data_IF_312222903985
#
_entry.id   IF_312222903985
#
_cell.length_a   1.000
_cell.length_b   1.000
_cell.length_c   1.000
_cell.angle_alpha   90.00
_cell.angle_beta   90.00
_cell.angle_gamma   90.00
#
_symmetry.space_group_name_H-M   'P 1'
#
loop_
_entity.id
_entity.type
_entity.pdbx_description
1 polymer ?
#
# COMPACT_ATOMS: atom_id res chain seq x y z
N UNK A 1 31.45 -9.14 78.09
CA UNK A 1 32.09 -9.83 76.85
C UNK A 1 31.54 -9.10 75.67
N UNK A 2 32.21 -8.55 74.78
CA UNK A 2 31.78 -7.71 73.73
C UNK A 2 32.08 -8.72 72.50
N UNK A 3 30.97 -8.84 71.92
CA UNK A 3 30.96 -9.48 70.26
C UNK A 3 30.54 -8.97 69.41
N UNK A 4 31.58 -8.36 68.47
CA UNK A 4 31.83 -7.49 67.62
C UNK A 4 30.89 -8.54 66.21
N UNK A 5 29.74 -7.83 65.54
CA UNK A 5 29.34 -8.44 64.79
C UNK A 5 29.31 -7.40 63.32
N UNK A 6 30.50 -8.15 62.18
CA UNK A 6 30.69 -7.65 61.41
C UNK A 6 29.38 -7.40 60.30
N UNK A 7 29.41 -5.94 59.88
CA UNK A 7 28.71 -5.95 58.61
C UNK A 7 29.08 -6.34 57.33
N UNK A 8 28.45 -7.46 56.71
CA UNK A 8 29.06 -7.62 55.13
C UNK A 8 28.52 -6.86 54.19
N UNK A 9 28.88 -5.76 53.53
CA UNK A 9 28.37 -5.52 52.10
C UNK A 9 27.95 -6.20 51.07
N UNK A 10 26.72 -6.66 50.54
CA UNK A 10 26.24 -7.18 50.00
C UNK A 10 26.20 -6.43 48.51
N UNK A 11 27.13 -6.81 47.48
CA UNK A 11 27.20 -6.20 46.18
C UNK A 11 25.89 -6.59 45.34
N UNK A 12 24.93 -5.93 45.18
CA UNK A 12 23.97 -6.91 43.87
C UNK A 12 24.75 -5.95 42.76
N UNK A 13 24.67 -6.63 41.86
CA UNK A 13 24.92 -6.50 40.40
C UNK A 13 24.00 -6.28 39.60
N UNK A 14 23.46 -5.25 38.94
CA UNK A 14 22.56 -5.21 38.77
C UNK A 14 22.76 -5.56 37.10
N UNK A 15 22.26 -6.33 36.64
CA UNK A 15 21.70 -6.88 35.32
C UNK A 15 20.77 -6.14 34.38
N UNK A 16 20.73 -5.15 34.37
CA UNK A 16 19.75 -4.44 33.14
C UNK A 16 19.88 -5.19 31.82
N UNK A 17 19.26 -6.15 31.32
CA UNK A 17 19.09 -7.26 30.55
C UNK A 17 17.98 -5.79 29.49
N UNK A 18 18.84 -4.90 28.76
CA UNK A 18 17.84 -3.95 27.73
C UNK A 18 17.74 -5.05 26.99
N UNK A 19 16.97 -5.61 26.40
CA UNK A 19 16.40 -6.42 25.55
C UNK A 19 15.85 -5.26 24.84
N UNK A 20 16.60 -5.31 23.60
CA UNK A 20 16.63 -3.96 22.34
C UNK A 20 15.37 -5.11 21.59
N UNK A 21 14.21 -4.26 22.12
CA UNK A 21 13.00 -5.18 20.55
C UNK A 21 13.71 -4.47 18.63
N UNK A 22 13.91 -5.43 18.28
CA UNK A 22 14.69 -5.23 16.69
C UNK A 22 13.74 -4.09 16.28
N UNK A 23 14.09 -2.73 16.47
CA UNK A 23 13.42 -1.86 15.19
C UNK A 23 13.24 -2.15 13.72
N UNK A 24 12.18 -2.92 13.62
CA UNK A 24 12.05 -2.87 12.28
C UNK A 24 11.27 -1.73 11.81
N UNK A 25 12.53 -1.29 11.33
CA UNK A 25 12.38 0.12 10.25
C UNK A 25 11.48 -1.05 9.22
N UNK A 26 10.21 -0.74 9.01
CA UNK A 26 9.09 -1.23 7.82
C UNK A 26 9.50 0.21 6.43
N UNK A 27 10.61 -0.03 6.00
CA UNK A 27 11.22 0.78 4.94
C UNK A 27 9.72 0.99 4.19
N UNK A 28 8.89 1.75 4.09
CA UNK A 28 7.91 2.12 2.64
C UNK A 28 8.68 2.56 1.56
N UNK A 29 9.78 1.68 0.85
CA UNK A 29 10.18 1.91 -0.24
C UNK A 29 9.46 1.52 -1.01
N UNK A 30 8.37 0.37 -0.86
CA UNK A 30 7.28 -0.40 -1.64
C UNK A 30 6.91 0.52 -2.71
N UNK A 31 7.20 1.92 -3.10
CA UNK A 31 6.69 2.26 -4.12
C UNK A 31 7.96 2.41 -5.09
N UNK A 32 9.36 2.38 -4.61
CA UNK A 32 9.95 2.55 -6.11
C UNK A 32 10.71 1.12 -7.00
N UNK A 33 10.02 0.17 -6.41
CA UNK A 33 10.44 -1.11 -7.18
C UNK A 33 8.57 -1.64 -8.21
N UNK A 34 7.83 -0.50 -8.13
CA UNK A 34 6.55 -0.87 -8.67
C UNK A 34 6.96 -1.07 -10.85
N UNK A 35 6.06 -1.53 -11.41
CA UNK A 35 5.62 -1.70 -12.68
C UNK A 35 5.23 -0.13 -13.15
N UNK A 36 4.98 0.97 -12.30
CA UNK A 36 4.87 1.94 -12.69
C UNK A 36 6.34 2.61 -12.55
N UNK A 37 7.16 2.68 -12.03
CA UNK A 37 8.49 3.05 -11.65
C UNK A 37 9.00 2.71 -12.62
N UNK A 38 8.95 1.65 -13.22
CA UNK A 38 9.49 1.33 -14.86
C UNK A 38 9.40 1.93 -15.83
N UNK A 39 7.97 3.09 -15.59
CA UNK A 39 7.89 3.52 -17.25
C UNK A 39 9.09 4.73 -17.42
N UNK A 40 8.89 5.21 -18.81
CA UNK A 40 10.36 6.11 -19.10
C UNK A 40 9.23 7.12 -18.69
N UNK A 41 10.16 8.40 -18.66
CA UNK A 41 9.06 10.08 -19.13
C UNK A 41 8.36 9.47 -19.74
N UNK A 42 8.21 9.34 -21.26
CA UNK A 42 8.07 9.33 -22.54
C UNK A 42 6.87 8.51 -22.40
N UNK A 43 7.12 7.29 -22.14
CA UNK A 43 6.04 5.84 -21.62
C UNK A 43 4.99 6.29 -20.24
N UNK A 44 5.15 7.17 -19.64
CA UNK A 44 4.38 7.67 -18.71
C UNK A 44 3.49 8.94 -19.50
N UNK A 45 4.14 10.11 -20.11
CA UNK A 45 3.09 11.02 -20.50
C UNK A 45 2.05 9.90 -21.72
N UNK A 46 2.50 9.37 -22.47
CA UNK A 46 1.79 8.43 -23.19
C UNK A 46 0.84 7.76 -22.77
N UNK A 47 1.15 7.34 -21.48
CA UNK A 47 -0.18 6.40 -20.51
C UNK A 47 -1.05 7.35 -20.40
N UNK A 48 -0.10 8.51 -19.53
CA UNK A 48 -1.60 9.68 -19.17
C UNK A 48 -2.27 10.00 -20.79
N UNK A 49 -1.66 10.55 -21.39
CA UNK A 49 -2.77 10.64 -22.73
C UNK A 49 -3.74 9.56 -23.10
N UNK A 50 -3.34 8.55 -22.89
CA UNK A 50 -4.38 7.23 -23.27
C UNK A 50 -5.28 7.62 -22.26
N UNK A 51 -4.91 7.70 -21.12
CA UNK A 51 -5.86 7.04 -19.95
C UNK A 51 -6.86 8.80 -20.08
N UNK A 52 -6.54 9.90 -20.74
CA UNK A 52 -7.70 10.91 -20.82
C UNK A 52 -8.67 10.61 -21.56
N UNK A 53 -8.32 10.15 -23.04
CA UNK A 53 -8.82 9.28 -24.05
C UNK A 53 -9.93 8.49 -23.75
N UNK A 54 -9.59 7.77 -22.23
CA UNK A 54 -10.34 6.42 -21.88
C UNK A 54 -11.55 6.94 -20.95
N UNK A 55 -11.04 8.06 -19.99
CA UNK A 55 -11.86 8.59 -19.06
C UNK A 55 -12.66 9.73 -19.94
N UNK A 56 -12.74 10.18 -21.23
CA UNK A 56 -14.11 10.31 -22.12
C UNK A 56 -14.56 9.87 -22.60
N UNK A 57 -14.09 8.98 -23.23
CA UNK A 57 -14.73 8.29 -24.49
C UNK A 57 -15.46 6.78 -23.96
N UNK A 58 -14.52 6.15 -23.12
CA UNK A 58 -14.80 4.41 -22.97
C UNK A 58 -15.66 4.66 -22.10
N UNK A 59 -16.66 3.61 -22.32
CA UNK A 59 -18.14 3.53 -21.42
C UNK A 59 -17.44 2.78 -20.43
N UNK A 60 -18.65 2.67 -19.23
CA UNK A 60 -18.12 1.79 -17.41
C UNK A 60 -18.07 0.56 -18.09
N UNK A 61 -17.55 0.04 -17.41
CA UNK A 61 -16.52 -1.52 -17.46
C UNK A 61 -16.10 -1.75 -18.70
N UNK A 62 -15.75 -1.25 -19.51
CA UNK A 62 -15.16 -1.81 -20.99
C UNK A 62 -13.91 -1.65 -20.37
N UNK A 63 -12.97 -2.82 -20.79
CA UNK A 63 -11.47 -2.60 -20.50
C UNK A 63 -10.77 -2.21 -21.49
N UNK A 64 -9.82 -1.44 -21.57
CA UNK A 64 -9.07 -0.48 -22.46
C UNK A 64 -7.48 -1.46 -22.19
N UNK A 65 -6.59 -1.34 -23.12
CA UNK A 65 -5.29 -1.79 -23.46
C UNK A 65 -4.51 -0.93 -24.11
N UNK A 66 -3.41 -0.86 -23.12
CA UNK A 66 -2.15 0.07 -23.47
C UNK A 66 -0.70 -0.57 -23.48
N UNK A 67 -0.15 -0.20 -24.27
CA UNK A 67 1.37 -1.08 -24.03
C UNK A 67 2.28 -0.01 -24.65
N UNK A 68 3.29 0.21 -23.07
CA UNK A 68 4.43 1.00 -22.99
C UNK A 68 5.74 0.41 -24.25
N UNK A 69 5.44 1.61 -25.28
CA UNK A 69 6.56 1.22 -26.57
C UNK A 69 8.47 1.11 -25.86
N UNK A 70 8.71 1.64 -24.51
CA UNK A 70 9.90 1.85 -24.30
C UNK A 70 10.28 0.64 -22.88
N UNK A 71 9.67 0.58 -22.11
CA UNK A 71 9.11 -0.02 -21.00
C UNK A 71 8.76 -1.69 -20.81
N UNK A 72 8.06 -1.97 -22.15
CA UNK A 72 7.76 -3.81 -22.35
C UNK A 72 6.36 -3.24 -21.52
N UNK A 73 6.30 -2.76 -20.41
CA UNK A 73 4.91 -2.86 -19.61
C UNK A 73 3.50 -2.43 -20.05
N UNK A 74 2.73 -3.79 -20.08
CA UNK A 74 1.14 -3.60 -20.83
C UNK A 74 0.21 -2.97 -19.45
N UNK A 75 -0.67 -2.07 -20.09
CA UNK A 75 -1.18 -1.35 -18.79
C UNK A 75 -2.98 -1.89 -19.58
N UNK A 76 -3.82 -2.36 -18.41
CA UNK A 76 -4.89 -2.66 -18.77
C UNK A 76 -6.13 -1.59 -17.85
N UNK A 77 -6.98 -0.72 -18.42
CA UNK A 77 -7.52 0.15 -17.95
C UNK A 77 -8.99 -0.48 -17.70
N UNK A 78 -9.54 0.11 -17.23
CA UNK A 78 -11.24 -0.48 -16.95
C UNK A 78 -11.85 0.70 -15.60
N UNK A 79 -12.40 1.71 -16.70
CA UNK A 79 -13.12 2.18 -16.25
C UNK A 79 -14.17 1.84 -15.06
N UNK A 80 -14.55 1.83 -14.34
CA UNK A 80 -15.66 1.25 -13.15
C UNK A 80 -16.79 2.20 -13.25
N UNK A 81 -17.07 3.58 -12.93
CA UNK A 81 -18.15 3.50 -12.84
C UNK A 81 -17.44 5.55 -12.77
N UNK A 82 -18.41 6.09 -14.03
CA UNK A 82 -18.84 7.44 -14.00
C UNK A 82 -19.73 8.10 -12.36
N UNK A 83 -19.03 9.07 -11.70
CA UNK A 83 -19.93 9.68 -11.07
C UNK A 83 -19.91 11.32 -10.98
N UNK A 84 -20.26 12.16 -9.89
CA UNK A 84 -19.74 13.39 -9.75
C UNK A 84 -19.53 13.81 -8.14
N UNK A 85 -18.60 14.80 -8.00
CA UNK A 85 -18.22 14.98 -6.47
C UNK A 85 -17.82 16.38 -6.65
N UNK A 86 -18.31 17.11 -5.79
CA UNK A 86 -18.60 19.04 -5.62
C UNK A 86 -18.58 19.52 -7.14
N UNK A 87 -19.85 19.20 -7.68
CA UNK A 87 -20.00 19.87 -9.51
C UNK A 87 -19.40 19.18 -10.56
N UNK A 88 -17.73 18.45 -9.96
CA UNK A 88 -17.04 17.90 -11.05
C UNK A 88 -17.52 16.25 -11.74
N UNK A 89 -17.29 16.17 -13.02
CA UNK A 89 -17.50 14.99 -13.29
C UNK A 89 -15.79 14.14 -12.86
N UNK A 90 -16.53 12.88 -12.28
CA UNK A 90 -15.13 11.98 -11.70
C UNK A 90 -15.25 10.37 -12.38
N UNK A 91 -14.59 10.03 -12.06
CA UNK A 91 -14.39 8.37 -12.90
C UNK A 91 -13.69 7.55 -11.97
N UNK A 92 -14.15 6.51 -11.29
CA UNK A 92 -13.21 5.53 -10.73
C UNK A 92 -12.73 4.34 -11.44
N UNK A 93 -11.67 4.30 -11.66
CA UNK A 93 -10.58 3.71 -12.59
C UNK A 93 -9.61 2.10 -11.82
N UNK A 94 -9.81 1.23 -12.40
CA UNK A 94 -8.86 0.57 -12.44
C UNK A 94 -7.73 0.39 -13.28
N UNK A 95 -6.28 0.19 -13.10
CA UNK A 95 -5.30 -0.10 -13.38
C UNK A 95 -4.65 -1.28 -13.25
N UNK A 96 -4.21 -2.11 -14.40
CA UNK A 96 -3.73 -3.50 -13.91
C UNK A 96 -2.59 -3.13 -14.84
N UNK A 97 -1.04 -3.16 -14.69
CA UNK A 97 -0.04 -2.96 -15.08
C UNK A 97 0.84 -4.53 -14.82
N UNK A 98 1.37 -4.87 -16.00
CA UNK A 98 1.90 -6.35 -16.38
C UNK A 98 3.24 -6.16 -17.12
N UNK A 99 3.37 -7.42 -16.95
CA UNK A 99 4.82 -7.27 -17.59
C UNK A 99 5.51 -8.86 -17.40
N UNK A 100 6.34 -9.24 -18.74
CA UNK A 100 6.63 -10.51 -18.75
C UNK A 100 8.00 -10.80 -17.80
N UNK A 101 7.60 -12.15 -16.55
CA UNK A 101 8.79 -12.56 -15.77
C UNK A 101 8.08 -11.60 -14.55
N UNK A 102 7.08 -10.74 -14.27
CA UNK A 102 6.85 -10.13 -13.23
C UNK A 102 5.33 -10.11 -12.60
N UNK A 103 5.05 -9.75 -11.39
CA UNK A 103 3.68 -9.81 -11.23
C UNK A 103 2.82 -8.77 -11.48
N UNK A 104 1.90 -9.05 -12.14
CA UNK A 104 0.82 -7.78 -12.39
C UNK A 104 0.22 -7.07 -10.97
N UNK A 105 0.23 -5.99 -10.96
CA UNK A 105 0.32 -5.09 -9.92
C UNK A 105 -1.16 -4.17 -10.41
N UNK A 106 -1.97 -3.80 -9.77
CA UNK A 106 -3.18 -3.52 -9.86
C UNK A 106 -3.49 -1.87 -8.68
N UNK A 107 -4.41 -1.47 -9.51
CA UNK A 107 -4.36 0.02 -8.74
C UNK A 107 -5.45 0.57 -8.94
N UNK A 108 -6.22 1.15 -7.70
CA UNK A 108 -7.75 1.75 -7.90
C UNK A 108 -7.16 3.49 -7.94
N UNK A 109 -7.91 4.52 -8.84
CA UNK A 109 -7.84 5.87 -8.52
C UNK A 109 -9.30 6.41 -9.19
N UNK A 110 -9.29 7.10 -8.20
CA UNK A 110 -10.53 7.89 -8.44
C UNK A 110 -9.81 9.46 -9.07
N UNK A 111 -10.34 9.64 -10.55
CA UNK A 111 -10.23 10.61 -11.52
C UNK A 111 -11.20 11.71 -12.08
N UNK A 112 -10.95 12.89 -11.42
CA UNK A 112 -12.20 13.85 -11.79
C UNK A 112 -11.47 15.31 -12.45
N UNK A 113 -12.15 15.62 -13.50
CA UNK A 113 -12.30 16.97 -13.99
C UNK A 113 -12.24 18.07 -12.84
N UNK A 114 -10.92 19.03 -13.20
CA UNK A 114 -11.10 20.41 -12.89
C UNK A 114 -11.92 21.45 -12.99
N UNK A 115 -11.65 22.58 -12.27
CA UNK A 115 -12.57 23.65 -13.05
C UNK A 115 -12.33 23.68 -14.01
N UNK A 116 -11.24 23.45 -15.01
CA UNK A 116 -10.69 23.84 -16.00
C UNK A 116 -11.47 22.42 -17.40
N UNK A 117 -11.66 21.96 -16.54
CA UNK A 117 -12.32 20.44 -17.84
C UNK A 117 -11.23 19.31 -17.58
N UNK A 118 -10.16 20.07 -16.78
CA UNK A 118 -9.30 18.86 -17.23
C UNK A 118 -8.92 17.48 -16.23
N UNK A 119 -8.91 16.19 -16.66
CA UNK A 119 -8.98 14.98 -15.40
C UNK A 119 -7.92 15.28 -14.64
N UNK A 120 -7.74 15.08 -13.40
CA UNK A 120 -6.59 15.02 -12.35
C UNK A 120 -7.12 13.82 -11.48
N UNK A 121 -5.87 13.03 -11.19
CA UNK A 121 -6.16 11.84 -10.28
C UNK A 121 -6.41 12.83 -9.05
N UNK A 122 -7.44 12.76 -8.29
CA UNK A 122 -7.90 13.65 -7.37
C UNK A 122 -6.47 13.15 -6.11
N UNK A 123 -6.02 14.17 -5.86
CA UNK A 123 -5.82 13.96 -4.35
C UNK A 123 -5.75 13.37 -3.58
N UNK A 124 -6.39 12.24 -3.58
CA UNK A 124 -6.43 11.33 -2.05
C UNK A 124 -5.45 11.88 -1.14
N UNK A 125 -5.99 12.31 -0.04
CA UNK A 125 -5.15 12.67 1.74
C UNK A 125 -4.04 11.41 1.66
N UNK A 126 -3.78 10.22 0.74
CA UNK A 126 -3.66 8.99 0.90
C UNK A 126 -2.25 8.98 0.14
N UNK A 127 -2.27 9.81 -1.21
CA UNK A 127 -0.82 10.06 -1.92
C UNK A 127 0.36 11.14 -0.42
N UNK A 128 -0.12 11.73 0.56
CA UNK A 128 0.48 12.50 1.39
C UNK A 128 -0.36 12.18 3.15
N UNK A 129 0.32 10.71 3.04
CA UNK A 129 -0.40 9.86 4.21
C UNK A 129 0.91 10.84 5.32
N UNK A 130 0.25 10.84 6.36
CA UNK A 130 1.08 11.54 7.46
C UNK A 130 1.52 10.01 8.46
N UNK A 131 3.07 10.43 9.25
CA UNK A 131 3.84 9.24 9.86
C UNK A 131 2.62 8.55 10.60
N UNK A 132 1.50 8.78 11.30
CA UNK A 132 0.42 8.27 11.96
C UNK A 132 -0.36 7.32 11.23
N UNK A 133 -0.89 7.43 9.95
CA UNK A 133 -1.26 6.94 9.00
C UNK A 133 -0.50 5.67 8.95
N UNK A 134 1.07 5.97 8.27
CA UNK A 134 2.00 4.68 7.81
C UNK A 134 1.77 3.73 9.18
N UNK A 135 2.02 4.56 10.80
CA UNK A 135 2.12 3.31 11.64
C UNK A 135 0.98 2.52 11.27
N UNK A 136 -0.05 3.18 11.52
CA UNK A 136 -1.04 2.50 11.78
C UNK A 136 -1.57 1.30 10.94
N UNK A 137 -1.67 1.16 9.59
CA UNK A 137 -0.86 1.13 8.27
C UNK A 137 -0.19 -0.70 8.91
N UNK A 138 1.16 -0.25 9.12
CA UNK A 138 2.26 -0.94 9.80
C UNK A 138 1.81 -1.92 10.65
N UNK A 139 1.07 -1.60 11.77
CA UNK A 139 0.84 -2.24 12.81
C UNK A 139 -0.23 -3.41 12.55
N UNK A 140 -1.54 -2.78 11.71
CA UNK A 140 -2.26 -4.17 11.32
C UNK A 140 -2.52 -4.78 10.55
N UNK A 141 -0.79 -4.47 9.24
CA UNK A 141 -0.02 -5.01 8.69
C UNK A 141 0.40 -6.72 9.13
N UNK A 142 1.17 -5.90 10.28
CA UNK A 142 2.14 -7.22 10.96
C UNK A 142 1.18 -8.19 11.63
N UNK A 143 0.29 -7.52 12.53
CA UNK A 143 -1.17 -8.14 13.09
C UNK A 143 -1.66 -9.28 12.16
N UNK A 144 -2.30 -8.51 10.91
CA UNK A 144 -2.50 -9.70 10.08
C UNK A 144 -1.81 -10.42 9.55
N UNK A 145 -1.05 -10.61 9.56
CA UNK A 145 0.44 -11.69 9.44
C UNK A 145 0.76 -12.58 10.57
N UNK A 146 0.40 -11.92 11.53
CA UNK A 146 1.10 -13.06 13.02
C UNK A 146 -0.46 -13.82 12.93
N UNK A 147 -1.52 -13.54 13.11
CA UNK A 147 -2.65 -14.19 13.06
C UNK A 147 -2.91 -15.21 11.79
N UNK A 148 -2.71 -14.97 10.70
CA UNK A 148 -2.53 -15.68 9.37
C UNK A 148 -3.92 -16.00 9.26
N UNK A 149 -5.38 -14.74 9.78
CA UNK A 149 -6.68 -15.06 9.47
C UNK A 149 -7.16 -14.67 7.53
N UNK A 150 -7.05 -15.27 6.91
CA UNK A 150 -7.28 -15.35 5.48
C UNK A 150 -8.98 -14.88 5.06
N UNK A 151 -8.98 -13.61 4.64
CA UNK A 151 -10.32 -13.49 4.47
C UNK A 151 -10.94 -12.57 5.56
N UNK A 152 -10.49 -12.41 6.88
CA UNK A 152 -11.35 -11.85 8.24
C UNK A 152 -10.27 -10.41 7.68
N UNK A 153 -11.49 -9.15 8.01
CA UNK A 153 -10.91 -7.74 7.76
C UNK A 153 -10.35 -7.40 8.96
N UNK A 154 -9.21 -6.50 8.79
CA UNK A 154 -9.04 -5.72 10.21
C UNK A 154 -9.24 -4.18 10.02
N UNK A 155 -9.76 -3.33 10.91
CA UNK A 155 -10.33 -2.31 10.48
C UNK A 155 -10.07 -1.42 11.23
N UNK A 156 -9.27 0.14 11.24
CA UNK A 156 -8.80 0.75 12.16
C UNK A 156 -9.20 2.23 11.59
N UNK A 157 -9.20 3.34 12.64
CA UNK A 157 -9.38 5.02 12.24
C UNK A 157 -7.89 5.82 12.56
N UNK A 158 -7.82 6.94 12.01
CA UNK A 158 -7.14 7.41 12.58
C UNK A 158 -7.47 8.66 12.97
N UNK A 159 -7.88 9.46 14.13
CA UNK A 159 -8.82 10.56 14.54
C UNK A 159 -7.91 11.51 14.45
N UNK A 160 -6.57 11.72 14.08
CA UNK A 160 -6.00 13.10 13.54
C UNK A 160 -5.86 13.20 12.74
N UNK A 161 -6.17 12.61 11.71
CA UNK A 161 -6.10 12.57 10.18
C UNK A 161 -7.85 12.25 9.36
N UNK A 162 -8.07 11.64 10.06
CA UNK A 162 -9.65 11.06 9.93
C UNK A 162 -9.48 10.34 8.67
N UNK A 163 -8.60 9.41 8.87
CA UNK A 163 -8.55 8.39 7.47
C UNK A 163 -9.10 7.01 8.58
N UNK A 164 -9.87 5.88 7.81
CA UNK A 164 -10.21 5.08 8.04
C UNK A 164 -9.49 3.55 7.27
N UNK A 165 -9.28 2.72 7.48
CA UNK A 165 -8.40 1.75 6.81
C UNK A 165 -9.27 0.15 7.51
N UNK A 166 -9.18 -0.40 6.01
CA UNK A 166 -9.48 -2.08 5.90
C UNK A 166 -8.22 -3.07 5.68
N UNK A 167 -8.05 -3.61 5.86
CA UNK A 167 -7.05 -4.56 5.49
C UNK A 167 -7.42 -6.29 5.60
N UNK A 168 -7.38 -6.88 4.48
CA UNK A 168 -7.73 -8.47 4.49
C UNK A 168 -6.78 -9.06 3.61
N UNK A 169 -6.43 -10.13 4.06
CA UNK A 169 -5.29 -11.20 3.82
C UNK A 169 -6.67 -12.04 2.88
N UNK A 170 -5.75 -11.94 1.45
CA UNK A 170 -6.39 -12.84 0.52
C UNK A 170 -5.96 -14.12 0.64
N UNK A 171 -4.67 -14.24 0.58
CA UNK A 171 -4.67 -15.65 -0.35
C UNK A 171 -2.85 -15.81 0.47
N UNK A 172 -2.52 -17.21 0.70
CA UNK A 172 -1.41 -17.79 1.23
C UNK A 172 -0.89 -17.97 0.22
N UNK A 173 0.75 -17.96 -0.36
CA UNK A 173 1.34 -18.43 -1.14
C UNK A 173 2.89 -18.66 -0.63
N UNK A 174 3.59 -19.41 -1.40
CA UNK A 174 5.24 -19.82 -1.23
C UNK A 174 5.67 -19.18 -3.09
N UNK A 175 6.46 -18.24 -2.64
CA UNK A 175 7.42 -17.73 -4.28
C UNK A 175 9.20 -18.27 -3.49
N UNK A 176 9.38 -18.97 -3.74
CA UNK A 176 10.99 -19.35 -4.03
C UNK A 176 10.71 -20.12 -2.35
N UNK A 177 10.24 -20.60 -2.30
CA UNK A 177 10.00 -21.27 -0.92
C UNK A 177 9.97 -20.33 0.33
N UNK A 178 9.80 -18.93 0.02
CA UNK A 178 9.58 -17.93 1.10
C UNK A 178 7.75 -18.21 1.22
N UNK A 179 7.62 -17.94 2.93
CA UNK A 179 6.14 -17.83 3.02
C UNK A 179 5.75 -16.57 2.29
N UNK A 180 4.39 -16.33 1.49
CA UNK A 180 4.52 -15.23 1.58
C UNK A 180 2.67 -15.07 1.38
N UNK A 181 1.88 -14.21 1.95
CA UNK A 181 0.46 -13.68 1.30
C UNK A 181 -0.16 -12.62 0.54
N UNK A 182 -0.51 -12.61 -0.05
CA UNK A 182 -1.66 -11.63 -0.64
C UNK A 182 -2.40 -10.53 0.10
N UNK A 183 -2.20 -9.19 0.50
CA UNK A 183 -3.12 -8.36 0.89
C UNK A 183 -4.00 -7.67 0.17
N UNK A 184 -5.38 -7.24 0.13
CA UNK A 184 -6.21 -6.16 0.27
C UNK A 184 -5.80 -4.82 1.09
N UNK A 185 -5.81 -3.98 -0.02
CA UNK A 185 -5.54 -2.73 1.53
C UNK A 185 -6.47 -1.86 0.70
N UNK A 186 -7.58 -0.87 1.67
CA UNK A 186 -8.55 0.05 1.19
C UNK A 186 -8.14 1.10 2.57
N UNK A 187 -8.16 2.19 2.38
CA UNK A 187 -8.19 3.53 2.82
C UNK A 187 -9.25 4.36 2.60
N UNK A 188 -10.04 4.86 3.49
CA UNK A 188 -11.16 5.66 3.24
C UNK A 188 -10.75 7.13 4.07
N UNK A 189 -10.74 8.43 3.34
CA UNK A 189 -10.71 9.87 4.25
C UNK A 189 -12.89 10.26 4.53
N UNK A 190 -12.38 11.22 5.02
CA UNK A 190 -14.01 12.04 5.11
C UNK A 190 -14.67 12.16 4.23
N UNK A 191 -14.28 12.83 3.09
CA UNK A 191 -14.37 13.01 1.82
C UNK A 191 -15.03 11.95 0.70
N UNK A 192 -14.92 10.52 1.35
CA UNK A 192 -15.10 9.40 0.86
C UNK A 192 -13.92 8.91 -0.24
N UNK A 193 -13.07 9.76 -0.13
CA UNK A 193 -11.92 9.36 -1.43
C UNK A 193 -11.24 8.00 -0.50
N UNK A 194 -11.01 7.07 -1.40
CA UNK A 194 -10.35 5.84 -1.27
C UNK A 194 -8.86 5.42 -2.37
N UNK A 195 -8.17 4.87 -1.44
CA UNK A 195 -6.71 4.23 -2.09
C UNK A 195 -7.44 2.76 -1.74
N UNK A 196 -7.11 1.98 -2.59
CA UNK A 196 -7.23 0.65 -2.99
C UNK A 196 -6.14 -0.06 -3.86
N UNK A 197 -5.71 -0.99 -2.92
CA UNK A 197 -4.25 -1.90 -3.72
C UNK A 197 -4.52 -3.09 -3.13
N UNK A 198 -3.49 -4.41 -4.00
CA UNK A 198 -3.07 -5.60 -3.80
C UNK A 198 -1.75 -5.62 -3.73
N UNK A 199 -1.20 -6.09 -2.58
CA UNK A 199 -0.10 -6.57 -2.31
C UNK A 199 0.43 -7.81 -2.13
N UNK A 200 1.66 -8.53 -2.70
CA UNK A 200 2.36 -9.57 -2.03
C UNK A 200 3.47 -8.86 -1.34
N UNK A 201 2.94 -9.66 -0.04
CA UNK A 201 4.14 -10.06 1.26
C UNK A 201 4.68 -10.80 1.24
N UNK A 202 6.45 -10.95 1.19
CA UNK A 202 7.08 -12.86 1.90
C UNK A 202 7.98 -12.31 2.50
N UNK A 203 8.34 -13.42 3.49
CA UNK A 203 8.97 -13.25 4.51
C UNK A 203 10.50 -13.80 4.27
N UNK A 204 10.93 -13.27 4.14
CA UNK A 204 12.31 -13.15 4.34
C UNK A 204 13.44 -13.01 5.45
N UNK A 205 14.62 -13.30 5.17
CA UNK A 205 15.47 -12.60 6.40
C UNK A 205 15.33 -11.59 7.16
N UNK A 206 15.32 -10.55 6.42
CA UNK A 206 15.00 -9.23 7.00
C UNK A 206 13.34 -9.07 7.16
N UNK A 207 12.67 -10.60 8.00
CA UNK A 207 11.32 -9.89 7.91
C UNK A 207 10.55 -9.77 6.45
N UNK A 208 9.03 -9.55 6.95
CA UNK A 208 7.78 -9.24 5.70
C UNK A 208 8.78 -8.30 4.88
N UNK A 209 8.68 -8.35 3.77
CA UNK A 209 8.94 -7.46 2.52
C UNK A 209 7.92 -7.21 1.40
N UNK A 210 7.79 -6.36 1.03
CA UNK A 210 6.84 -6.58 0.09
C UNK A 210 8.19 -7.18 -1.38
N UNK A 211 7.95 -8.65 -1.99
CA UNK A 211 7.70 -8.62 -3.40
C UNK A 211 7.61 -8.08 -4.85
N UNK A 212 7.86 -7.24 -5.21
CA UNK A 212 6.99 -6.80 -6.65
C UNK A 212 7.61 -8.31 -7.42
N UNK A 213 6.92 -8.95 -7.56
CA UNK A 213 7.17 -10.07 -8.02
C UNK A 213 8.10 -9.81 -9.35
#
# INVERSE_FOLDING_TARGET
>A
MYLFHRSLPILLLGCSSLIGLPVHASNFGFMKNSLVSELSSADFQQLNQRAVTILEQTPDKKVTRWQAPDSGVTVKILPKLRYREAGNECRRTLFNFSKPQRSAETYGFNICKNAEGKWQVTQSRLQNLHYSDIKLIEDHVQQALGEKNIGVPITWFNPKTNINGTLVLIESLQHNRLPCYKIALSLFDTGGVSLEGQYLLCHTEKGWQRLGD
#
